data_IF_628501064686
#
_entry.id   IF_628501064686
#
_cell.length_a   1.000
_cell.length_b   1.000
_cell.length_c   1.000
_cell.angle_alpha   90.00
_cell.angle_beta   90.00
_cell.angle_gamma   90.00
#
_symmetry.space_group_name_H-M   'P 1'
#
loop_
_entity.id
_entity.type
_entity.pdbx_description
1 polymer ?
#
# COMPACT_ATOMS: atom_id res chain seq x y z
N UNK A 1 -19.44 -47.83 48.35
CA UNK A 1 -18.95 -46.92 47.60
C UNK A 1 -19.39 -46.60 45.94
N UNK A 2 -20.81 -45.32 46.21
CA UNK A 2 -20.67 -44.42 46.60
C UNK A 2 -19.41 -43.45 46.64
N UNK A 3 -18.71 -43.45 45.73
CA UNK A 3 -18.07 -42.24 45.62
C UNK A 3 -17.62 -42.21 43.45
N UNK A 4 -18.28 -42.74 43.28
CA UNK A 4 -18.82 -42.51 41.53
C UNK A 4 -19.78 -41.92 41.06
N UNK A 5 -20.56 -41.11 41.32
CA UNK A 5 -21.44 -40.48 41.18
C UNK A 5 -21.48 -38.89 41.84
N UNK A 6 -20.37 -38.69 41.58
CA UNK A 6 -19.53 -37.32 41.86
C UNK A 6 -18.55 -36.65 40.65
N UNK A 7 -18.69 -36.97 39.56
CA UNK A 7 -17.84 -36.14 38.30
C UNK A 7 -18.80 -36.51 37.12
N UNK A 8 -20.35 -36.62 37.50
CA UNK A 8 -21.45 -36.68 36.35
C UNK A 8 -22.29 -35.75 36.55
N UNK A 9 -21.77 -34.22 36.54
CA UNK A 9 -22.41 -33.07 35.98
C UNK A 9 -21.70 -31.60 35.73
N UNK A 10 -21.58 -31.36 35.22
CA UNK A 10 -21.01 -30.53 34.39
C UNK A 10 -19.45 -30.81 33.19
N UNK A 11 -20.04 -31.23 32.29
CA UNK A 11 -19.61 -29.97 31.00
C UNK A 11 -20.35 -31.21 29.94
N UNK A 12 -21.39 -31.34 29.62
CA UNK A 12 -21.97 -31.66 28.27
C UNK A 12 -21.90 -31.22 27.12
N UNK A 13 -21.03 -29.99 26.46
CA UNK A 13 -21.03 -29.64 25.73
C UNK A 13 -19.16 -29.55 24.92
N UNK A 14 -18.92 -30.21 24.10
CA UNK A 14 -17.51 -29.83 23.23
C UNK A 14 -16.88 -30.61 23.63
N UNK A 15 -16.44 -32.17 23.49
CA UNK A 15 -15.48 -33.49 24.06
C UNK A 15 -15.79 -34.20 22.24
N UNK A 16 -14.58 -33.34 21.42
CA UNK A 16 -13.96 -34.60 20.46
C UNK A 16 -13.29 -35.68 21.27
N UNK A 17 -13.52 -36.90 21.05
CA UNK A 17 -12.88 -38.05 21.52
C UNK A 17 -12.13 -38.36 20.33
N UNK A 18 -10.59 -37.63 19.72
CA UNK A 18 -9.50 -38.54 19.23
C UNK A 18 -8.96 -39.04 20.06
N UNK A 19 -8.95 -40.27 19.35
CA UNK A 19 -8.52 -41.25 19.90
C UNK A 19 -7.77 -42.53 18.58
N UNK A 20 -6.81 -41.86 17.71
CA UNK A 20 -5.18 -42.67 16.83
C UNK A 20 -4.73 -42.00 16.47
N UNK A 21 -3.66 -41.46 16.76
CA UNK A 21 -2.09 -41.52 16.52
C UNK A 21 -1.60 -41.95 14.76
N UNK A 22 -2.75 -41.29 13.78
CA UNK A 22 -2.06 -42.25 12.98
C UNK A 22 -2.91 -41.65 11.14
N UNK A 23 -3.65 -40.82 11.51
CA UNK A 23 -4.94 -40.65 10.58
C UNK A 23 -4.97 -38.70 10.18
N UNK A 24 -4.51 -38.33 9.46
CA UNK A 24 -4.16 -37.38 8.39
C UNK A 24 -6.19 -36.50 8.17
N UNK A 25 -6.63 -35.72 8.53
CA UNK A 25 -7.55 -34.98 8.59
C UNK A 25 -8.83 -35.53 7.14
N UNK A 26 -8.38 -35.94 6.14
CA UNK A 26 -8.70 -36.29 4.99
C UNK A 26 -9.98 -37.84 4.71
N UNK A 27 -9.99 -38.32 5.98
CA UNK A 27 -10.94 -39.58 5.71
C UNK A 27 -12.49 -39.85 6.87
N UNK A 28 -13.30 -39.12 6.07
CA UNK A 28 -14.66 -39.50 7.15
C UNK A 28 -15.28 -40.35 6.42
N UNK A 29 -15.58 -41.51 7.24
CA UNK A 29 -16.88 -42.23 6.76
C UNK A 29 -18.08 -42.21 7.04
N UNK A 30 -18.72 -42.83 6.07
CA UNK A 30 -20.55 -43.04 6.14
C UNK A 30 -20.68 -43.97 6.74
N UNK A 31 -20.83 -44.48 8.16
CA UNK A 31 -21.33 -45.80 7.90
C UNK A 31 -22.90 -46.21 7.72
N UNK A 32 -22.94 -47.46 6.71
CA UNK A 32 -24.39 -47.61 6.56
C UNK A 32 -25.04 -49.39 7.46
N UNK A 33 -25.94 -49.69 7.36
CA UNK A 33 -26.91 -50.60 8.06
C UNK A 33 -26.33 -51.75 8.15
N UNK A 34 -25.19 -52.70 7.74
CA UNK A 34 -24.48 -53.57 7.29
C UNK A 34 -23.14 -53.78 7.54
N UNK A 35 -22.71 -52.47 8.22
CA UNK A 35 -21.30 -52.66 8.42
C UNK A 35 -20.23 -52.40 7.66
N UNK A 36 -20.58 -52.25 6.25
CA UNK A 36 -19.20 -51.51 5.10
C UNK A 36 -19.31 -50.06 5.23
N UNK A 37 -18.08 -49.55 5.26
CA UNK A 37 -17.52 -48.49 5.23
C UNK A 37 -17.52 -48.08 3.44
N UNK A 38 -18.67 -47.36 3.32
CA UNK A 38 -18.60 -46.88 1.89
C UNK A 38 -17.74 -45.14 1.88
N UNK A 39 -17.06 -44.94 1.04
CA UNK A 39 -16.67 -43.19 0.73
C UNK A 39 -18.19 -42.44 0.02
N UNK A 40 -18.60 -41.62 1.27
CA UNK A 40 -19.79 -41.17 0.53
C UNK A 40 -19.01 -39.53 -0.09
N UNK A 41 -19.40 -39.43 -1.93
CA UNK A 41 -18.90 -38.38 -2.24
C UNK A 41 -19.50 -37.24 -2.14
N UNK A 42 -20.10 -37.25 -0.91
CA UNK A 42 -20.56 -35.78 -0.29
C UNK A 42 -20.57 -35.61 1.12
N UNK A 43 -20.67 -34.65 1.69
CA UNK A 43 -19.60 -34.59 3.38
C UNK A 43 -21.51 -34.01 3.92
N UNK A 44 -22.37 -33.89 3.54
CA UNK A 44 -23.12 -33.08 3.87
C UNK A 44 -24.63 -33.28 4.26
N UNK A 45 -25.44 -32.76 5.38
CA UNK A 45 -26.61 -33.30 6.16
C UNK A 45 -27.73 -33.55 5.23
N UNK A 46 -27.78 -34.78 4.07
CA UNK A 46 -29.22 -34.58 3.64
C UNK A 46 -29.34 -34.17 2.00
N UNK A 47 -28.37 -32.64 2.18
CA UNK A 47 -28.87 -31.59 1.28
C UNK A 47 -28.29 -32.11 -0.30
N UNK A 48 -27.84 -33.33 -0.75
CA UNK A 48 -27.19 -33.43 -1.35
C UNK A 48 -27.24 -35.13 -2.04
N UNK A 49 -27.93 -35.50 -2.72
CA UNK A 49 -27.91 -36.85 -3.65
C UNK A 49 -26.78 -37.36 -4.28
N UNK A 50 -25.93 -38.35 -3.69
CA UNK A 50 -24.57 -38.50 -4.35
C UNK A 50 -24.69 -40.07 -4.47
N UNK A 51 -24.05 -40.25 -5.96
CA UNK A 51 -24.20 -42.10 -6.23
C UNK A 51 -22.99 -41.83 -7.38
N UNK A 52 -21.70 -42.81 -6.30
CA UNK A 52 -20.29 -43.27 -6.57
C UNK A 52 -19.59 -41.58 -7.14
N UNK A 53 -19.73 -41.13 -8.93
CA UNK A 53 -19.19 -39.95 -9.40
C UNK A 53 -20.20 -39.09 -9.62
N UNK A 54 -21.20 -38.64 -9.17
CA UNK A 54 -22.48 -37.62 -9.55
C UNK A 54 -22.88 -37.28 -7.78
N UNK A 55 -22.65 -36.06 -8.10
CA UNK A 55 -23.31 -35.05 -6.58
C UNK A 55 -24.17 -34.07 -6.94
N UNK A 56 -25.58 -34.50 -6.59
CA UNK A 56 -26.89 -33.63 -7.31
C UNK A 56 -27.57 -33.03 -5.65
N UNK A 57 -27.16 -31.74 -5.67
CA UNK A 57 -27.58 -30.74 -4.45
C UNK A 57 -28.16 -29.51 -5.07
N UNK A 58 -28.93 -29.82 -6.03
CA UNK A 58 -30.11 -28.75 -6.85
C UNK A 58 -31.22 -28.52 -5.83
N UNK A 59 -31.97 -27.33 -5.90
CA UNK A 59 -33.23 -27.43 -5.20
C UNK A 59 -33.31 -27.65 -4.12
N UNK A 60 -32.59 -27.27 -3.18
CA UNK A 60 -33.08 -27.01 -1.95
C UNK A 60 -33.26 -26.03 -1.12
N UNK A 61 -34.59 -25.60 -1.92
CA UNK A 61 -35.34 -24.21 -1.43
C UNK A 61 -34.65 -22.86 -1.18
N UNK A 62 -33.00 -22.86 -1.48
CA UNK A 62 -32.39 -21.46 -0.75
C UNK A 62 -31.95 -21.90 0.62
N UNK A 63 -31.89 -23.08 0.96
CA UNK A 63 -31.36 -23.85 2.26
C UNK A 63 -29.86 -23.65 2.28
N UNK A 64 -29.50 -23.77 0.88
CA UNK A 64 -27.73 -23.99 0.29
C UNK A 64 -27.44 -23.44 0.22
N UNK A 65 -26.79 -22.04 0.98
CA UNK A 65 -26.13 -20.69 0.53
C UNK A 65 -24.70 -20.95 0.65
N UNK A 66 -24.45 -21.99 0.86
CA UNK A 66 -22.72 -22.42 0.29
C UNK A 66 -22.43 -23.73 -0.13
N UNK A 67 -21.48 -23.71 -1.49
CA UNK A 67 -20.92 -25.39 -1.54
C UNK A 67 -20.25 -25.62 -0.96
N UNK A 68 -20.96 -26.76 -0.78
CA UNK A 68 -20.41 -27.95 -0.01
C UNK A 68 -18.98 -28.50 0.16
N UNK A 69 -18.04 -29.01 0.78
CA UNK A 69 -17.07 -29.48 0.41
C UNK A 69 -16.93 -30.83 -0.32
N UNK A 70 -16.14 -30.64 -1.71
CA UNK A 70 -16.68 -31.53 -2.92
C UNK A 70 -15.30 -32.63 -2.83
N UNK A 71 -15.87 -33.84 -3.23
CA UNK A 71 -15.06 -35.04 -2.97
C UNK A 71 -14.05 -34.92 -4.38
N UNK A 72 -12.91 -35.43 -4.33
CA UNK A 72 -12.17 -35.38 -5.58
C UNK A 72 -12.51 -36.57 -6.40
N UNK A 73 -12.82 -37.20 -6.54
CA UNK A 73 -13.49 -38.71 -7.07
C UNK A 73 -14.95 -38.27 -7.73
N UNK A 74 -15.52 -36.93 -7.69
CA UNK A 74 -17.14 -36.85 -8.18
C UNK A 74 -16.36 -35.94 -9.13
N UNK A 75 -17.57 -35.96 -10.44
CA UNK A 75 -16.78 -35.91 -11.83
C UNK A 75 -18.19 -34.85 -12.33
N UNK A 76 -19.20 -34.99 -11.63
CA UNK A 76 -20.53 -34.43 -11.65
C UNK A 76 -20.91 -34.30 -10.83
N UNK A 77 -20.94 -32.62 -10.77
CA UNK A 77 -21.89 -31.31 -9.50
C UNK A 77 -22.53 -30.47 -10.09
N UNK A 78 -23.81 -30.89 -9.38
CA UNK A 78 -25.55 -30.19 -9.41
C UNK A 78 -25.76 -28.99 -8.59
N UNK A 79 -25.15 -27.85 -8.29
CA UNK A 79 -26.01 -27.00 -7.57
C UNK A 79 -26.76 -26.09 -7.73
N UNK A 80 -27.21 -26.56 -9.40
CA UNK A 80 -28.37 -25.50 -9.95
C UNK A 80 -29.84 -25.14 -9.05
N UNK A 81 -30.21 -24.40 -9.03
CA UNK A 81 -31.73 -23.74 -8.53
C UNK A 81 -31.66 -23.73 -7.23
N UNK A 82 -31.05 -22.92 -6.51
CA UNK A 82 -30.39 -22.81 -4.86
C UNK A 82 -30.21 -20.89 -4.67
N UNK A 83 -29.48 -20.62 -3.95
CA UNK A 83 -29.58 -19.56 -3.31
C UNK A 83 -27.92 -19.18 -3.04
N UNK A 84 -26.83 -19.38 -4.06
CA UNK A 84 -25.50 -19.35 -3.50
C UNK A 84 -25.17 -18.12 -4.18
N UNK A 85 -24.45 -17.39 -3.18
CA UNK A 85 -24.61 -15.91 -3.19
C UNK A 85 -22.65 -15.66 -3.64
N UNK A 86 -21.61 -16.62 -3.60
CA UNK A 86 -20.36 -16.56 -3.35
C UNK A 86 -19.75 -17.49 -3.42
N UNK A 87 -18.80 -17.89 -4.56
CA UNK A 87 -18.08 -19.00 -4.18
C UNK A 87 -16.34 -18.48 -3.88
N UNK A 88 -15.86 -19.11 -2.84
CA UNK A 88 -14.87 -18.88 -1.98
C UNK A 88 -13.30 -19.35 -2.91
N UNK A 89 -12.87 -18.43 -2.80
CA UNK A 89 -11.12 -18.91 -3.10
C UNK A 89 -10.88 -20.23 -3.21
N UNK A 90 -10.23 -21.12 -4.05
CA UNK A 90 -9.53 -22.38 -4.12
C UNK A 90 -10.68 -23.43 -3.87
N UNK A 91 -11.86 -23.18 -3.59
CA UNK A 91 -13.04 -24.04 -3.40
C UNK A 91 -13.08 -25.45 -4.34
N UNK A 92 -12.53 -25.01 -6.23
CA UNK A 92 -12.46 -26.05 -6.50
C UNK A 92 -11.10 -26.77 -6.84
N UNK A 93 -10.23 -26.50 -5.73
CA UNK A 93 -8.59 -26.92 -5.57
C UNK A 93 -8.63 -28.38 -5.76
N UNK A 94 -9.67 -29.39 -4.96
CA UNK A 94 -9.11 -30.78 -4.76
C UNK A 94 -10.01 -31.37 -5.54
N UNK A 95 -10.74 -30.53 -7.02
CA UNK A 95 -11.43 -31.46 -7.91
C UNK A 95 -11.08 -31.60 -9.41
N UNK A 96 -10.36 -32.65 -9.27
CA UNK A 96 -9.27 -33.01 -10.63
C UNK A 96 -10.14 -33.51 -12.24
N UNK A 97 -10.96 -34.31 -11.41
CA UNK A 97 -11.96 -35.15 -12.63
C UNK A 97 -13.32 -34.48 -13.16
N UNK A 98 -13.32 -33.37 -12.62
CA UNK A 98 -15.01 -32.73 -13.10
C UNK A 98 -15.31 -32.82 -14.44
N UNK A 99 -16.20 -33.00 -15.05
CA UNK A 99 -16.29 -32.63 -16.49
C UNK A 99 -17.85 -32.31 -16.73
N UNK A 100 -18.71 -32.22 -15.25
CA UNK A 100 -19.95 -30.93 -15.68
C UNK A 100 -19.78 -30.26 -14.43
N UNK A 101 -20.37 -29.11 -14.22
CA UNK A 101 -20.55 -28.35 -13.53
C UNK A 101 -21.74 -27.44 -13.39
N UNK A 102 -22.83 -27.89 -12.69
CA UNK A 102 -24.04 -27.00 -12.67
C UNK A 102 -24.23 -25.82 -11.87
N UNK A 103 -24.00 -24.47 -12.04
CA UNK A 103 -24.48 -23.17 -11.27
C UNK A 103 -25.22 -22.73 -11.76
N UNK A 104 -26.59 -22.98 -12.76
CA UNK A 104 -27.59 -21.98 -12.76
C UNK A 104 -28.45 -21.61 -11.72
N UNK A 105 -29.02 -20.76 -12.05
CA UNK A 105 -30.51 -20.12 -11.29
C UNK A 105 -29.99 -20.15 -9.68
N UNK A 106 -28.90 -19.17 -9.65
CA UNK A 106 -28.26 -19.06 -8.19
C UNK A 106 -28.13 -17.43 -7.99
N UNK A 107 -27.68 -16.61 -6.65
CA UNK A 107 -27.80 -15.70 -6.65
C UNK A 107 -26.01 -15.40 -6.61
N UNK A 108 -25.24 -15.75 -7.87
CA UNK A 108 -23.72 -15.49 -7.56
C UNK A 108 -24.13 -14.08 -8.58
N UNK A 109 -23.36 -12.64 -7.96
CA UNK A 109 -23.57 -11.68 -8.73
C UNK A 109 -21.86 -11.28 -9.27
N UNK A 110 -20.88 -12.16 -8.37
CA UNK A 110 -19.36 -11.74 -8.55
C UNK A 110 -19.04 -13.20 -8.80
N UNK A 111 -17.63 -13.67 -9.37
CA UNK A 111 -17.15 -14.89 -9.49
C UNK A 111 -15.54 -14.67 -9.32
N UNK A 112 -14.70 -15.28 -8.37
CA UNK A 112 -13.07 -14.71 -8.29
C UNK A 112 -12.49 -15.55 -9.31
N UNK A 113 -11.43 -15.39 -9.71
CA UNK A 113 -10.87 -15.76 -10.47
C UNK A 113 -10.27 -17.14 -9.70
N UNK A 114 -9.75 -16.96 -8.79
CA UNK A 114 -8.78 -17.74 -7.51
C UNK A 114 -10.07 -18.70 -7.29
N UNK A 115 -11.06 -18.55 -7.71
CA UNK A 115 -12.50 -19.72 -7.21
C UNK A 115 -12.23 -20.97 -8.67
N UNK A 116 -11.81 -20.48 -9.75
CA UNK A 116 -12.07 -21.01 -10.69
C UNK A 116 -10.88 -21.45 -11.61
N UNK A 117 -9.81 -21.11 -11.11
CA UNK A 117 -8.22 -21.25 -11.72
C UNK A 117 -8.01 -23.11 -11.64
N UNK A 118 -8.48 -24.12 -10.86
CA UNK A 118 -8.11 -25.22 -11.72
C UNK A 118 -9.06 -25.34 -12.60
N UNK A 119 -10.74 -25.19 -12.48
CA UNK A 119 -11.45 -25.36 -13.97
C UNK A 119 -11.10 -25.03 -14.75
N UNK A 120 -10.61 -23.63 -14.98
CA UNK A 120 -9.71 -23.16 -16.45
C UNK A 120 -8.56 -24.08 -16.67
N UNK A 121 -7.78 -25.19 -15.90
CA UNK A 121 -6.90 -25.59 -16.46
C UNK A 121 -7.68 -27.06 -16.95
N UNK A 122 -8.75 -27.73 -16.44
CA UNK A 122 -9.30 -28.82 -17.04
C UNK A 122 -9.85 -29.01 -18.47
N UNK A 123 -8.91 -28.05 -19.17
CA UNK A 123 -9.52 -28.06 -20.74
C UNK A 123 -10.18 -29.09 -21.30
N UNK A 124 -9.21 -30.43 -21.44
CA UNK A 124 -9.64 -32.02 -22.12
C UNK A 124 -10.94 -32.30 -21.12
N UNK A 125 -10.67 -32.23 -19.53
CA UNK A 125 -12.13 -33.09 -18.71
C UNK A 125 -12.79 -32.20 -18.94
N UNK A 126 -12.95 -30.84 -18.64
CA UNK A 126 -14.38 -29.97 -18.14
C UNK A 126 -15.23 -29.71 -19.52
N UNK A 127 -16.46 -30.77 -19.51
CA UNK A 127 -17.16 -30.84 -20.76
C UNK A 127 -18.37 -29.87 -20.48
N UNK A 128 -18.96 -29.78 -19.58
CA UNK A 128 -20.38 -28.60 -19.21
C UNK A 128 -19.98 -27.89 -18.20
N UNK A 129 -20.13 -26.73 -18.46
CA UNK A 129 -20.23 -25.37 -17.23
C UNK A 129 -21.40 -24.84 -17.37
N UNK A 130 -22.58 -24.64 -16.53
CA UNK A 130 -23.41 -23.73 -16.23
C UNK A 130 -23.62 -23.06 -15.39
N UNK A 131 -23.63 -21.40 -15.57
CA UNK A 131 -23.63 -20.37 -14.76
C UNK A 131 -24.97 -19.76 -15.03
N UNK A 132 -25.90 -20.33 -16.02
CA UNK A 132 -26.78 -19.51 -16.64
C UNK A 132 -28.26 -18.92 -15.60
N UNK A 133 -28.60 -17.70 -15.98
CA UNK A 133 -29.92 -17.30 -14.62
C UNK A 133 -29.15 -16.94 -13.34
N UNK A 134 -28.36 -16.34 -13.30
CA UNK A 134 -27.06 -15.78 -12.07
C UNK A 134 -27.28 -14.04 -12.12
N UNK A 135 -27.41 -13.52 -10.99
CA UNK A 135 -27.88 -11.91 -11.47
C UNK A 135 -25.94 -11.27 -11.61
N UNK A 136 -25.59 -11.42 -12.66
CA UNK A 136 -23.80 -11.03 -12.87
C UNK A 136 -23.83 -10.01 -12.52
N UNK A 137 -23.15 -8.87 -11.79
CA UNK A 137 -22.45 -7.76 -11.45
C UNK A 137 -21.60 -7.34 -12.60
N UNK A 138 -21.87 -6.58 -13.64
CA UNK A 138 -20.73 -6.12 -14.80
C UNK A 138 -20.06 -5.14 -14.30
N UNK A 139 -18.64 -5.52 -13.61
CA UNK A 139 -17.26 -4.67 -12.82
C UNK A 139 -16.06 -5.63 -13.24
N UNK A 140 -15.13 -5.13 -13.46
CA UNK A 140 -13.87 -5.15 -13.19
C UNK A 140 -13.67 -6.89 -12.91
N UNK A 141 -14.67 -6.82 -11.77
CA UNK A 141 -14.42 -8.35 -11.24
C UNK A 141 -14.84 -9.56 -11.53
N UNK A 142 -15.74 -9.28 -12.68
CA UNK A 142 -16.57 -10.33 -13.49
C UNK A 142 -15.71 -10.05 -15.06
N UNK A 143 -14.09 -9.80 -15.24
CA UNK A 143 -14.02 -9.57 -16.54
C UNK A 143 -13.19 -10.66 -17.17
N UNK A 144 -12.45 -11.22 -16.52
CA UNK A 144 -11.77 -12.27 -16.59
C UNK A 144 -13.07 -13.75 -16.92
N UNK A 145 -14.49 -13.63 -16.36
CA UNK A 145 -15.27 -14.81 -16.78
C UNK A 145 -15.49 -14.04 -18.13
N UNK A 146 -16.17 -12.89 -18.51
CA UNK A 146 -16.31 -12.39 -19.98
C UNK A 146 -14.89 -12.84 -20.64
N UNK A 147 -13.70 -13.19 -20.23
CA UNK A 147 -12.98 -13.59 -21.37
C UNK A 147 -12.90 -14.87 -21.38
N UNK A 148 -13.03 -15.54 -20.40
CA UNK A 148 -13.27 -17.26 -19.76
C UNK A 148 -14.72 -17.85 -21.18
N UNK A 149 -15.56 -16.65 -20.59
CA UNK A 149 -16.81 -17.07 -21.66
C UNK A 149 -16.07 -17.40 -23.41
N UNK A 150 -15.73 -16.40 -23.50
CA UNK A 150 -15.19 -15.57 -25.05
C UNK A 150 -14.39 -16.77 -25.92
N UNK A 151 -13.17 -17.04 -24.63
CA UNK A 151 -12.63 -18.36 -25.29
C UNK A 151 -13.09 -19.66 -25.41
N UNK A 152 -14.00 -20.22 -24.64
CA UNK A 152 -14.94 -21.31 -24.66
C UNK A 152 -15.88 -21.56 -24.92
N UNK A 153 -17.00 -20.88 -25.87
CA UNK A 153 -18.09 -21.04 -25.75
C UNK A 153 -19.26 -21.97 -25.64
N UNK A 154 -18.46 -22.90 -26.04
CA UNK A 154 -18.87 -24.61 -26.44
C UNK A 154 -19.09 -25.43 -25.31
N UNK A 155 -18.34 -24.94 -24.06
CA UNK A 155 -18.17 -25.65 -22.59
C UNK A 155 -19.12 -24.68 -21.97
N UNK A 156 -19.77 -23.97 -22.09
CA UNK A 156 -20.66 -22.96 -21.15
C UNK A 156 -22.30 -23.50 -21.64
N UNK A 157 -22.75 -24.42 -20.89
CA UNK A 157 -24.42 -24.16 -20.72
C UNK A 157 -25.51 -22.77 -21.18
N UNK A 158 -26.22 -23.01 -22.10
CA UNK A 158 -27.00 -21.85 -22.31
C UNK A 158 -26.32 -20.74 -23.19
N UNK A 159 -24.94 -20.47 -23.39
CA UNK A 159 -24.04 -19.89 -24.40
C UNK A 159 -24.89 -19.34 -26.19
N UNK A 160 -25.63 -18.05 -25.45
CA UNK A 160 -25.84 -17.16 -26.93
C UNK A 160 -27.42 -17.00 -26.30
N UNK A 161 -28.12 -17.82 -25.24
CA UNK A 161 -29.65 -17.45 -25.01
C UNK A 161 -30.06 -16.89 -24.03
N UNK A 162 -29.59 -16.00 -23.89
CA UNK A 162 -29.94 -15.06 -22.81
C UNK A 162 -29.48 -15.50 -21.84
N UNK A 163 -28.28 -16.59 -21.59
CA UNK A 163 -28.16 -17.21 -20.26
C UNK A 163 -27.16 -16.30 -19.59
N UNK A 164 -26.85 -15.49 -20.07
CA UNK A 164 -24.96 -14.87 -19.35
C UNK A 164 -25.81 -13.12 -19.17
N UNK A 165 -26.61 -12.24 -18.30
CA UNK A 165 -26.98 -11.38 -18.40
C UNK A 165 -26.18 -10.28 -17.36
N UNK A 166 -25.74 -9.35 -17.38
CA UNK A 166 -25.60 -7.90 -16.73
C UNK A 166 -26.49 -7.90 -15.50
N UNK A 167 -26.70 -8.14 -14.61
CA UNK A 167 -28.01 -7.28 -13.40
C UNK A 167 -27.64 -5.78 -13.66
N UNK A 168 -26.46 -5.29 -13.49
CA UNK A 168 -26.24 -4.14 -13.18
C UNK A 168 -26.77 -2.90 -14.67
N UNK A 169 -26.55 -3.60 -15.37
CA UNK A 169 -26.24 -3.09 -17.04
C UNK A 169 -28.01 -3.87 -17.80
N UNK A 170 -28.71 -2.84 -17.75
CA UNK A 170 -30.14 -3.17 -18.76
C UNK A 170 -29.82 -3.81 -19.99
N UNK A 171 -30.69 -5.19 -20.09
CA UNK A 171 -30.11 -5.98 -21.83
C UNK A 171 -28.94 -6.25 -22.24
N UNK A 172 -28.17 -6.04 -21.45
CA UNK A 172 -26.42 -6.25 -21.59
C UNK A 172 -25.78 -8.20 -21.41
N UNK A 173 -26.08 -8.77 -22.39
CA UNK A 173 -24.77 -9.71 -22.11
C UNK A 173 -23.81 -9.75 -21.45
N UNK A 174 -23.47 -10.75 -20.25
CA UNK A 174 -21.76 -10.24 -19.83
C UNK A 174 -20.38 -10.39 -20.74
N UNK A 175 -20.86 -10.82 -22.36
CA UNK A 175 -20.05 -11.32 -23.41
C UNK A 175 -19.92 -9.79 -23.98
N UNK A 176 -20.92 -8.57 -23.82
CA UNK A 176 -20.78 -7.75 -24.49
C UNK A 176 -20.31 -6.24 -23.93
N UNK A 177 -20.52 -6.42 -22.24
CA UNK A 177 -20.14 -4.92 -21.69
C UNK A 177 -18.91 -4.51 -21.80
N UNK A 178 -18.77 -3.58 -22.09
CA UNK A 178 -17.41 -2.48 -22.40
C UNK A 178 -16.89 -1.84 -20.85
N UNK A 179 -15.63 -1.94 -20.29
CA UNK A 179 -15.12 -1.82 -19.49
C UNK A 179 -13.86 -1.10 -20.31
N UNK A 180 -13.33 -0.02 -19.58
CA UNK A 180 -12.40 0.37 -19.94
C UNK A 180 -11.01 -0.11 -19.40
N UNK A 181 -10.24 -1.09 -20.06
CA UNK A 181 -9.24 -1.76 -19.58
C UNK A 181 -7.78 -0.86 -18.41
N UNK A 182 -7.84 0.66 -18.63
CA UNK A 182 -7.44 1.41 -17.83
C UNK A 182 -7.71 1.86 -16.35
N UNK A 183 -9.26 2.19 -16.48
CA UNK A 183 -10.33 1.90 -15.49
C UNK A 183 -9.78 0.78 -14.65
N UNK A 184 -9.71 -0.48 -15.02
CA UNK A 184 -9.59 -1.60 -13.77
C UNK A 184 -8.45 -1.51 -13.34
N UNK A 185 -7.30 -0.81 -14.34
CA UNK A 185 -5.58 -1.52 -13.53
C UNK A 185 -5.37 0.23 -12.54
N UNK A 186 -5.92 1.05 -12.79
CA UNK A 186 -6.20 2.29 -11.99
C UNK A 186 -7.26 2.06 -10.73
N UNK A 187 -6.22 0.53 -9.69
CA UNK A 187 -7.04 0.77 -8.80
C UNK A 187 -7.02 2.25 -8.07
N UNK A 188 -7.84 2.01 -6.87
CA UNK A 188 -7.75 2.96 -5.84
C UNK A 188 -6.42 3.56 -5.19
N UNK A 189 -5.75 2.42 -4.77
CA UNK A 189 -3.67 2.20 -4.99
C UNK A 189 -3.36 2.64 -5.65
N UNK A 190 -3.10 2.42 -6.83
CA UNK A 190 -2.67 3.30 -7.89
C UNK A 190 -2.84 4.82 -8.19
N UNK A 191 -3.81 5.09 -7.99
CA UNK A 191 -4.38 6.31 -8.06
C UNK A 191 -3.53 7.07 -7.49
N UNK A 192 -3.61 6.60 -5.75
CA UNK A 192 -3.34 7.40 -4.67
C UNK A 192 -1.62 7.57 -4.45
N UNK A 193 -1.14 6.84 -5.72
CA UNK A 193 0.45 6.45 -5.24
C UNK A 193 0.85 7.60 -6.47
N UNK A 194 -0.15 7.70 -7.46
CA UNK A 194 0.59 8.81 -8.86
C UNK A 194 0.26 10.40 -8.46
N UNK A 195 -0.79 10.13 -7.26
CA UNK A 195 -0.98 11.61 -6.82
C UNK A 195 -0.06 11.81 -5.63
N UNK A 196 0.96 10.91 -5.25
CA UNK A 196 1.61 11.10 -3.91
C UNK A 196 3.00 11.68 -4.35
N UNK A 197 3.12 10.76 -5.86
CA UNK A 197 4.64 11.28 -6.47
C UNK A 197 4.05 12.74 -6.87
N UNK A 198 3.20 12.92 -7.88
CA UNK A 198 2.81 14.73 -8.27
C UNK A 198 3.46 15.55 -6.79
N UNK A 199 2.76 15.53 -5.55
CA UNK A 199 3.17 16.47 -4.80
C UNK A 199 4.59 16.26 -4.10
N UNK A 200 5.38 15.33 -4.04
CA UNK A 200 6.60 15.10 -3.82
C UNK A 200 7.42 15.82 -4.71
N UNK A 201 7.35 15.21 -6.04
CA UNK A 201 7.88 16.49 -7.46
C UNK A 201 7.07 17.84 -6.98
N UNK A 202 6.29 18.38 -6.75
CA UNK A 202 6.21 19.58 -6.37
C UNK A 202 6.96 20.66 -5.30
N UNK A 203 6.46 19.56 -4.22
CA UNK A 203 7.45 19.76 -3.61
C UNK A 203 8.98 20.42 -3.02
N UNK A 204 9.68 18.91 -3.90
CA UNK A 204 10.89 19.06 -4.41
C UNK A 204 10.97 20.49 -5.50
N UNK A 205 10.02 21.05 -6.25
CA UNK A 205 10.48 21.84 -7.01
C UNK A 205 10.08 23.49 -6.06
N UNK A 206 8.98 23.46 -5.33
CA UNK A 206 9.23 24.65 -4.19
C UNK A 206 10.76 24.54 -3.70
N UNK A 207 10.95 23.46 -2.86
CA UNK A 207 12.10 23.86 -2.11
C UNK A 207 13.17 24.36 -2.88
N UNK A 208 13.47 23.56 -4.39
CA UNK A 208 14.52 24.06 -5.10
C UNK A 208 14.48 25.59 -5.62
N UNK A 209 13.01 26.28 -5.77
CA UNK A 209 12.82 27.61 -6.05
C UNK A 209 13.18 28.14 -4.37
N UNK A 210 13.06 28.19 -3.28
CA UNK A 210 13.07 28.18 -2.05
C UNK A 210 14.85 28.49 -1.82
N UNK A 211 15.17 27.45 -1.74
CA UNK A 211 16.74 27.71 -2.14
C UNK A 211 17.61 28.59 -2.64
N UNK A 212 17.36 28.69 -4.09
CA UNK A 212 17.40 29.20 -5.28
C UNK A 212 17.52 30.56 -4.99
N UNK A 213 15.88 31.22 -4.01
CA UNK A 213 16.03 32.69 -4.25
C UNK A 213 16.63 33.11 -2.81
N UNK A 214 16.48 32.25 -1.89
CA UNK A 214 17.53 32.47 -0.85
C UNK A 214 18.63 32.18 -0.47
N UNK A 215 19.24 31.95 -1.71
CA UNK A 215 20.76 31.11 -1.36
C UNK A 215 21.85 32.37 -0.95
N UNK A 216 21.63 33.81 -1.18
CA UNK A 216 22.61 34.73 -0.52
C UNK A 216 21.94 35.22 0.60
N UNK A 217 21.19 35.19 1.12
CA UNK A 217 20.64 35.15 2.58
C UNK A 217 21.24 34.42 3.19
N UNK A 218 20.80 32.66 2.91
CA UNK A 218 21.79 31.80 3.60
C UNK A 218 23.12 32.00 3.44
N UNK A 219 23.78 32.19 2.79
CA UNK A 219 24.98 32.81 2.76
C UNK A 219 25.75 33.55 3.39
N UNK A 220 24.93 34.31 3.91
CA UNK A 220 25.12 35.73 4.75
C UNK A 220 24.69 34.99 6.31
N UNK A 221 23.50 34.31 6.30
CA UNK A 221 23.67 33.90 8.06
C UNK A 221 24.48 33.23 8.58
N UNK A 222 24.88 31.90 7.53
CA UNK A 222 26.01 31.04 7.84
C UNK A 222 27.27 31.79 8.33
N UNK A 223 28.12 32.84 7.64
CA UNK A 223 29.09 33.13 7.47
C UNK A 223 28.85 34.29 8.44
N UNK A 224 30.07 33.91 10.02
CA UNK A 224 30.62 34.62 10.62
C UNK A 224 31.12 35.77 10.39
N UNK A 225 30.68 37.03 10.65
CA UNK A 225 31.45 38.47 9.39
C UNK A 225 32.55 38.52 10.38
N UNK A 226 33.97 38.64 9.98
CA UNK A 226 35.43 39.16 10.14
C UNK A 226 35.46 40.65 9.64
N UNK A 227 35.82 41.30 9.73
CA UNK A 227 35.68 43.05 9.19
C UNK A 227 37.42 43.15 9.40
N UNK A 228 38.40 43.26 8.47
CA UNK A 228 39.68 43.95 8.56
C UNK A 228 39.26 45.42 8.11
N UNK A 229 40.05 46.32 8.63
CA UNK A 229 40.15 47.74 8.26
C UNK A 229 41.49 47.74 8.49
N UNK A 230 41.35 48.69 6.99
CA UNK A 230 43.01 48.98 6.15
C UNK A 230 42.63 50.57 5.46
N UNK A 231 44.26 50.64 5.22
CA UNK A 231 43.53 52.21 4.70
C UNK A 231 42.77 51.29 2.88
N UNK A 232 43.31 50.32 2.59
CA UNK A 232 42.91 49.90 1.17
C UNK A 232 41.72 49.79 1.15
N UNK A 233 41.30 49.04 3.03
CA UNK A 233 39.50 48.83 2.89
C UNK A 233 39.07 50.04 2.09
N UNK A 234 39.68 51.43 3.01
CA UNK A 234 38.50 52.63 2.97
C UNK A 234 38.63 53.13 1.89
N UNK A 235 39.49 52.77 0.58
CA UNK A 235 39.93 52.93 -0.74
C UNK A 235 38.74 51.92 -1.87
N UNK A 236 38.85 50.97 -0.98
CA UNK A 236 37.63 49.95 -1.94
C UNK A 236 36.77 50.46 -2.19
N UNK A 237 35.58 50.93 -3.47
CA UNK A 237 34.51 51.19 -3.43
C UNK A 237 33.34 49.49 -3.37
N UNK A 238 34.26 48.31 -3.38
CA UNK A 238 33.40 47.45 -2.88
C UNK A 238 33.57 46.54 -1.45
N UNK A 239 34.50 47.00 -1.09
CA UNK A 239 34.66 46.79 0.75
C UNK A 239 33.55 48.04 1.23
N UNK A 240 33.56 48.67 1.01
CA UNK A 240 32.43 50.06 1.17
C UNK A 240 31.14 49.16 1.30
N UNK A 241 30.85 49.25 -0.29
CA UNK A 241 29.37 48.36 -0.89
C UNK A 241 28.98 47.20 0.79
N UNK A 242 30.13 46.31 1.32
CA UNK A 242 29.78 45.05 1.78
C UNK A 242 29.72 46.21 2.89
N UNK A 243 30.61 46.81 3.68
CA UNK A 243 30.73 47.46 5.00
C UNK A 243 29.21 47.74 5.00
N UNK A 244 28.15 48.90 4.34
CA UNK A 244 26.54 49.37 4.20
C UNK A 244 25.73 48.30 4.41
N UNK A 245 25.94 47.20 3.71
CA UNK A 245 25.44 45.76 3.44
C UNK A 245 25.03 45.37 4.82
N UNK A 246 26.56 44.98 5.60
CA UNK A 246 26.27 44.35 6.93
C UNK A 246 26.17 44.95 8.05
N UNK A 247 26.46 46.37 8.00
CA UNK A 247 25.82 47.86 8.64
C UNK A 247 24.23 47.63 9.23
N UNK A 248 23.43 47.26 7.82
CA UNK A 248 22.31 47.30 8.18
C UNK A 248 21.63 45.88 8.94
N UNK A 249 22.05 44.76 8.16
CA UNK A 249 21.96 43.39 8.75
C UNK A 249 22.23 43.42 10.66
N UNK A 250 23.70 43.91 10.64
CA UNK A 250 24.06 43.78 12.19
C UNK A 250 23.11 44.42 12.92
N UNK A 251 22.87 45.87 13.04
CA UNK A 251 21.80 46.37 13.64
C UNK A 251 20.62 45.64 13.75
N UNK A 252 19.80 45.58 12.64
CA UNK A 252 18.90 44.33 13.05
C UNK A 252 18.45 42.90 13.39
N UNK A 253 19.46 42.64 13.71
CA UNK A 253 19.59 40.74 14.55
C UNK A 253 20.37 40.99 15.52
N UNK A 254 21.14 41.64 16.15
CA UNK A 254 22.37 41.93 17.26
C UNK A 254 23.45 40.59 16.66
N UNK A 255 23.89 40.42 15.72
CA UNK A 255 24.53 39.35 15.20
C UNK A 255 26.44 39.94 15.36
N UNK A 256 27.15 38.87 15.92
CA UNK A 256 28.55 39.49 16.20
C UNK A 256 29.16 39.51 15.08
N UNK A 257 29.65 40.99 15.00
CA UNK A 257 30.83 41.16 14.25
C UNK A 257 32.00 41.53 14.88
N UNK A 258 32.99 40.31 14.32
CA UNK A 258 34.40 40.60 14.84
C UNK A 258 35.55 41.58 13.64
N UNK A 259 35.68 43.25 14.61
CA UNK A 259 36.30 43.99 13.75
C UNK A 259 37.69 44.30 14.10
N UNK A 260 38.72 43.95 13.32
CA UNK A 260 40.38 44.27 12.95
C UNK A 260 40.81 45.44 12.62
N UNK A 261 41.26 46.16 13.20
CA UNK A 261 42.12 47.28 12.44
C UNK A 261 44.01 47.18 12.30
N UNK A 262 44.22 46.64 11.27
CA UNK A 262 45.48 46.41 10.78
C UNK A 262 46.37 47.38 10.94
N UNK A 263 45.85 48.91 10.75
CA UNK A 263 46.71 50.08 10.42
C UNK A 263 45.87 50.86 11.31
N UNK A 264 46.90 52.26 11.87
CA UNK A 264 46.53 53.33 12.34
C UNK A 264 45.67 53.81 10.44
N UNK A 265 44.29 54.18 10.99
CA UNK A 265 43.96 54.85 9.60
C UNK A 265 43.45 55.70 9.83
N UNK A 266 44.11 57.31 9.57
CA UNK A 266 43.87 58.89 9.69
C UNK A 266 42.50 58.93 9.94
N UNK A 267 42.10 59.62 10.19
CA UNK A 267 40.18 60.02 10.75
C UNK A 267 39.84 60.61 9.15
N UNK A 268 40.98 61.40 8.50
CA UNK A 268 40.60 61.69 7.23
C UNK A 268 40.35 60.70 6.10
N UNK A 269 40.79 59.66 6.14
CA UNK A 269 40.32 58.14 5.45
C UNK A 269 39.07 57.61 5.17
N UNK A 270 38.56 57.97 6.32
CA UNK A 270 38.13 57.07 7.22
C UNK A 270 36.14 57.42 6.43
N UNK A 271 35.26 56.63 6.03
CA UNK A 271 33.94 56.55 5.41
C UNK A 271 32.80 56.65 6.84
N UNK A 272 32.04 57.63 6.58
CA UNK A 272 31.11 57.87 7.55
C UNK A 272 30.65 56.32 8.58
N UNK A 273 30.55 55.20 7.12
CA UNK A 273 30.06 53.93 7.48
C UNK A 273 31.65 53.24 8.68
N UNK A 274 32.51 53.44 8.07
CA UNK A 274 33.54 52.90 9.02
C UNK A 274 33.14 53.67 10.46
N UNK A 275 33.51 55.08 10.63
CA UNK A 275 33.22 55.70 11.91
C UNK A 275 32.04 55.35 12.77
N UNK A 276 31.21 54.64 12.29
CA UNK A 276 29.70 54.57 12.90
C UNK A 276 30.00 53.02 13.14
N UNK A 277 30.31 52.44 12.86
CA UNK A 277 30.38 50.94 13.06
C UNK A 277 31.97 50.67 13.91
N UNK A 278 33.19 51.50 13.99
CA UNK A 278 33.61 51.56 14.81
C UNK A 278 33.37 52.35 16.45
N UNK A 279 32.59 53.17 16.27
CA UNK A 279 31.94 53.88 17.88
C UNK A 279 30.75 52.84 18.06
N UNK A 280 30.70 51.54 17.22
CA UNK A 280 29.36 50.82 18.12
C UNK A 280 29.78 49.64 18.14
N UNK A 281 31.23 48.86 17.93
CA UNK A 281 31.16 48.05 17.60
C UNK A 281 32.94 47.79 18.44
N UNK A 282 33.29 47.01 19.40
CA UNK A 282 34.77 46.37 20.00
C UNK A 282 35.39 46.07 18.90
N UNK A 283 36.60 46.67 18.56
CA UNK A 283 37.66 45.97 17.68
C UNK A 283 38.64 46.23 18.35
N UNK A 284 40.06 45.34 17.31
CA UNK A 284 41.49 44.67 17.89
C UNK A 284 42.21 45.27 17.00
N UNK A 285 43.12 46.39 17.46
CA UNK A 285 43.59 46.62 16.77
C UNK A 285 45.27 45.97 16.86
N UNK A 286 45.69 45.80 15.41
CA UNK A 286 47.28 45.60 15.45
C UNK A 286 48.21 46.45 15.81
N UNK A 287 49.35 45.67 16.87
CA UNK A 287 50.50 46.34 17.32
C UNK A 287 51.98 45.40 16.43
N UNK A 288 52.89 46.50 16.38
CA UNK A 288 53.73 46.23 15.94
C UNK A 288 54.75 45.48 17.11
N UNK A 289 54.85 45.81 18.07
CA UNK A 289 55.64 45.15 18.99
C UNK A 289 55.16 43.61 19.07
N UNK A 290 56.41 42.45 19.11
CA UNK A 290 56.37 41.30 19.78
C UNK A 290 55.29 40.78 21.22
N UNK A 291 55.40 40.75 22.35
CA UNK A 291 53.90 41.40 22.97
C UNK A 291 52.43 41.72 22.83
N UNK A 292 52.62 42.60 22.09
CA UNK A 292 51.08 43.30 22.21
C UNK A 292 50.94 42.28 20.86
N UNK A 293 51.63 41.26 19.72
CA UNK A 293 50.79 40.68 18.69
C UNK A 293 50.40 39.35 19.36
N UNK A 294 51.54 38.91 19.87
CA UNK A 294 50.94 37.70 20.82
C UNK A 294 49.68 38.28 21.80
N UNK A 295 49.34 39.02 22.16
CA UNK A 295 47.80 39.76 22.80
C UNK A 295 46.80 40.07 21.80
N UNK A 296 47.15 40.40 20.77
CA UNK A 296 46.32 40.43 19.35
C UNK A 296 45.43 39.21 19.39
N UNK A 297 46.59 38.12 18.46
CA UNK A 297 46.37 36.81 18.46
C UNK A 297 45.33 36.38 19.20
N UNK A 298 45.96 36.04 20.74
CA UNK A 298 45.01 35.90 21.92
C UNK A 298 43.48 36.48 22.05
N UNK A 299 43.29 37.69 21.59
CA UNK A 299 42.23 38.45 21.56
C UNK A 299 41.09 37.77 20.34
N UNK A 300 41.90 37.98 19.49
CA UNK A 300 41.16 37.77 17.92
C UNK A 300 40.59 36.16 18.61
N UNK A 301 41.37 35.01 18.95
CA UNK A 301 40.94 33.63 18.77
C UNK A 301 39.75 33.68 19.56
N UNK A 302 40.25 34.59 21.06
CA UNK A 302 38.66 34.31 22.19
C UNK A 302 37.61 34.75 21.17
N UNK A 303 37.60 36.07 20.13
CA UNK A 303 36.36 36.62 19.59
C UNK A 303 36.02 35.51 19.03
N UNK A 304 37.06 35.43 17.92
CA UNK A 304 36.45 33.87 16.88
C UNK A 304 35.97 32.85 17.55
N UNK A 305 36.01 32.39 18.85
CA UNK A 305 35.58 31.00 19.53
C UNK A 305 34.56 31.01 20.53
N UNK A 306 34.04 32.71 20.46
CA UNK A 306 32.70 33.43 21.05
C UNK A 306 31.69 32.91 20.23
N UNK A 307 32.48 33.57 18.51
CA UNK A 307 31.26 33.56 17.81
C UNK A 307 31.24 31.71 16.83
N UNK A 308 32.30 30.97 17.45
CA UNK A 308 32.03 30.21 16.76
C UNK A 308 31.07 28.96 17.64
N UNK A 309 31.26 28.97 18.85
CA UNK A 309 30.47 28.19 20.10
C UNK A 309 29.80 29.45 20.88
N UNK A 310 29.11 29.76 20.45
CA UNK A 310 28.29 31.15 20.99
C UNK A 310 27.17 30.10 22.77
#
# INVERSE_FOLDING_TARGET
>A
MQKLRTVITVVTQFICLCTSRHLQEDQCWVATYNGELILSPCFDDSRCRCNNTTADCSSNNGLLTYVPRLSFDVQVFNFSSNNLSHIPDGFFSNVSQVWLLDLCQNGLTSLSPRAFQELQNLTTLLKKIDLSGNPFYCSCDIRWFKEWLSTRPKTFGNYGQEGYMCDNIPNTQVQLFRINDQACLLGHAAAALNIAVIIIVLIVFIISIVFFRYRWHLRLVIRKILMVFSPDYARSEWCQFELKYCQCCVMDRDEVLVLVLLHETESRDMTSAMFAVMKTTTYIEWADTVDARNSFWGRLSRALDCVINP
#
